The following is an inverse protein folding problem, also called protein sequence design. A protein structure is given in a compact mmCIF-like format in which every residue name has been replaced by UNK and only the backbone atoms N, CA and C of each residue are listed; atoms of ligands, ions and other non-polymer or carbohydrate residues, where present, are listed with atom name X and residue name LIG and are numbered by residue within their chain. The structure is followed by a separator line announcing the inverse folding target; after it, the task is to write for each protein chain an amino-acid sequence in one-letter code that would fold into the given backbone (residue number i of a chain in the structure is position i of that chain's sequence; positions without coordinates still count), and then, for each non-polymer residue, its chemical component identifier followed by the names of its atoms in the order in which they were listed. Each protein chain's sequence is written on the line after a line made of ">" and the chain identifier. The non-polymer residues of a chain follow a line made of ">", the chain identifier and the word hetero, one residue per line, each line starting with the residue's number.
data_IF_076391115181
#
_entry.id   IF_076391115181
#
_cell.length_a   1.000
_cell.length_b   1.000
_cell.length_c   1.000
_cell.angle_alpha   90.00
_cell.angle_beta   90.00
_cell.angle_gamma   90.00
#
_symmetry.space_group_name_H-M   'P 1'
#
loop_
_entity.id
_entity.type
_entity.pdbx_description
1 polymer ?
#
# COMPACT_ATOMS: atom_id res chain seq x y z
N UNK A 1 -9.38 2.31 3.24
CA UNK A 1 -10.64 1.31 2.62
C UNK A 1 -11.01 0.17 3.72
N UNK A 2 -9.76 -0.68 4.29
CA UNK A 2 -10.11 -2.20 5.03
C UNK A 2 -10.65 -1.59 6.13
N UNK A 3 -10.30 -0.37 7.10
CA UNK A 3 -10.81 0.19 8.26
C UNK A 3 -12.59 0.15 8.19
N UNK A 4 -12.44 1.27 7.09
CA UNK A 4 -14.26 2.11 6.90
C UNK A 4 -14.83 0.13 6.58
N UNK A 5 -14.55 -0.66 5.73
CA UNK A 5 -14.86 -2.10 5.68
C UNK A 5 -15.18 -2.49 6.79
N UNK A 6 -14.31 -2.92 7.57
CA UNK A 6 -14.43 -3.32 8.95
C UNK A 6 -15.45 -2.41 9.85
N UNK A 7 -15.42 -1.66 9.93
CA UNK A 7 -16.55 -0.91 10.61
C UNK A 7 -17.78 -1.11 9.70
N UNK A 8 -18.02 -1.11 8.56
CA UNK A 8 -19.38 -1.50 8.06
C UNK A 8 -20.16 -2.97 8.35
N UNK A 9 -19.11 -3.69 8.11
CA UNK A 9 -18.97 -5.10 8.21
C UNK A 9 -19.68 -5.47 9.59
N UNK A 10 -19.03 -4.49 10.99
CA UNK A 10 -19.89 -4.86 12.13
C UNK A 10 -20.65 -4.20 12.36
N UNK A 11 -21.52 -3.40 11.70
CA UNK A 11 -22.64 -3.35 11.05
C UNK A 11 -23.77 -4.36 10.96
N UNK A 12 -23.65 -5.15 10.41
CA UNK A 12 -24.15 -6.48 9.76
C UNK A 12 -24.36 -7.87 11.20
N UNK A 13 -25.36 -7.98 11.15
CA UNK A 13 -25.13 -9.43 11.68
C UNK A 13 -24.23 -10.29 11.12
N UNK A 14 -23.54 -11.31 12.40
CA UNK A 14 -22.79 -12.30 12.16
C UNK A 14 -22.88 -13.52 11.18
N UNK A 15 -24.18 -13.69 10.79
CA UNK A 15 -25.09 -14.53 10.28
C UNK A 15 -25.24 -14.25 8.89
N UNK A 16 -25.24 -12.90 8.75
CA UNK A 16 -25.72 -12.47 7.59
C UNK A 16 -24.52 -12.77 6.27
N UNK A 17 -25.66 -12.41 5.45
CA UNK A 17 -24.44 -13.02 3.61
C UNK A 17 -23.60 -11.37 3.75
N UNK A 18 -24.28 -9.98 3.99
CA UNK A 18 -23.34 -9.21 4.25
C UNK A 18 -22.11 -9.25 4.91
N UNK A 19 -22.11 -9.60 6.02
CA UNK A 19 -21.10 -9.92 7.11
C UNK A 19 -19.73 -11.48 6.70
N UNK A 20 -20.66 -12.29 6.29
CA UNK A 20 -19.88 -13.40 5.73
C UNK A 20 -19.12 -12.89 4.49
N UNK A 21 -19.61 -11.74 3.14
CA UNK A 21 -19.15 -11.62 2.29
C UNK A 21 -17.96 -10.36 2.31
N UNK A 22 -18.56 -9.87 2.93
CA UNK A 22 -17.61 -8.15 3.82
C UNK A 22 -16.21 -9.16 4.23
N UNK A 23 -15.96 -10.11 5.14
CA UNK A 23 -15.16 -10.62 5.88
C UNK A 23 -14.56 -11.24 5.08
N UNK A 24 -15.11 -11.81 3.86
CA UNK A 24 -14.40 -13.40 2.85
C UNK A 24 -13.35 -13.00 2.11
N UNK A 25 -14.48 -12.05 1.37
CA UNK A 25 -13.88 -11.50 -0.24
C UNK A 25 -12.83 -9.72 -0.08
N UNK A 26 -12.93 -9.56 1.19
CA UNK A 26 -12.22 -8.16 1.42
C UNK A 26 -11.17 -7.84 0.31
N UNK A 27 -10.08 -8.36 -0.04
CA UNK A 27 -8.81 -8.36 -1.03
C UNK A 27 -9.84 -7.63 -2.62
N UNK A 28 -11.00 -8.04 -2.63
CA UNK A 28 -11.49 -7.44 -3.69
C UNK A 28 -11.93 -6.07 -4.16
N UNK A 29 -11.86 -5.70 -2.52
CA UNK A 29 -12.51 -4.13 -2.81
C UNK A 29 -11.07 -3.46 -3.08
N UNK A 30 -9.78 -3.78 -2.83
CA UNK A 30 -8.43 -3.45 -2.85
C UNK A 30 -7.56 -3.43 -4.34
N UNK A 31 -8.23 -4.67 -4.63
CA UNK A 31 -7.81 -4.90 -6.11
C UNK A 31 -7.94 -3.99 -7.02
N UNK A 32 -6.90 -3.95 -8.06
CA UNK A 32 -6.91 -2.82 -8.86
C UNK A 32 -8.35 -3.95 -10.27
N UNK A 33 -8.98 -3.00 -10.13
CA UNK A 33 -10.19 -3.19 -11.76
C UNK A 33 -9.83 -3.87 -12.74
N UNK A 34 -8.69 -3.32 -13.43
CA UNK A 34 -8.06 -4.20 -14.40
C UNK A 34 -7.36 -5.25 -14.61
N UNK A 35 -7.03 -6.02 -13.45
CA UNK A 35 -6.62 -7.22 -13.22
C UNK A 35 -7.23 -8.11 -12.21
N UNK A 36 -8.63 -7.74 -12.54
CA UNK A 36 -9.22 -8.52 -12.11
C UNK A 36 -9.57 -9.74 -12.82
N UNK A 37 -9.68 -11.17 -12.65
CA UNK A 37 -10.40 -12.24 -13.75
C UNK A 37 -11.91 -12.36 -13.45
N UNK A 38 -12.47 -12.29 -15.02
CA UNK A 38 -13.59 -12.38 -15.61
C UNK A 38 -13.95 -14.10 -15.18
N UNK A 39 -13.21 -15.19 -15.03
CA UNK A 39 -13.88 -15.82 -15.27
C UNK A 39 -15.45 -16.34 -13.85
N UNK A 40 -15.88 -16.94 -14.17
CA UNK A 40 -17.54 -17.25 -13.23
C UNK A 40 -16.59 -18.50 -11.97
N UNK A 41 -16.92 -18.39 -11.29
CA UNK A 41 -16.75 -19.75 -10.23
C UNK A 41 -17.85 -19.94 -9.30
N UNK A 42 -18.64 -20.79 -8.83
CA UNK A 42 -19.29 -20.93 -7.90
C UNK A 42 -19.00 -20.83 -6.28
N UNK A 43 -19.25 -19.81 -5.86
CA UNK A 43 -19.27 -18.94 -4.55
C UNK A 43 -20.30 -19.48 -3.31
N UNK A 44 -19.85 -20.40 -2.54
CA UNK A 44 -20.83 -20.61 -1.58
C UNK A 44 -21.65 -19.81 -0.46
N UNK A 45 -20.69 -18.56 -0.15
CA UNK A 45 -21.51 -17.49 0.28
C UNK A 45 -22.58 -16.79 -0.35
N UNK A 46 -22.40 -16.87 -1.86
CA UNK A 46 -23.90 -16.20 -2.53
C UNK A 46 -24.93 -17.59 -3.32
N UNK A 47 -24.13 -18.77 -2.99
CA UNK A 47 -24.98 -19.81 -3.71
C UNK A 47 -25.35 -19.46 -5.37
N UNK A 48 -24.22 -18.78 -5.47
CA UNK A 48 -24.35 -18.54 -7.42
C UNK A 48 -22.62 -18.68 -7.63
N UNK A 49 -23.20 -18.31 -9.41
CA UNK A 49 -21.44 -18.46 -10.23
C UNK A 49 -21.55 -17.01 -10.58
N UNK A 50 -20.08 -16.29 -9.67
CA UNK A 50 -19.92 -15.06 -10.12
C UNK A 50 -18.48 -14.65 -10.44
N UNK A 51 -17.79 -13.86 -10.93
CA UNK A 51 -16.86 -13.28 -11.37
C UNK A 51 -16.35 -12.36 -10.31
N UNK A 52 -15.06 -12.14 -9.90
CA UNK A 52 -14.42 -11.13 -9.27
C UNK A 52 -15.15 -10.03 -9.33
N UNK A 53 -15.30 -9.69 -10.31
CA UNK A 53 -15.92 -8.26 -10.62
C UNK A 53 -17.52 -8.13 -9.74
N UNK A 54 -18.72 -8.82 -9.87
CA UNK A 54 -19.44 -8.92 -9.85
C UNK A 54 -19.83 -9.39 -8.63
N UNK A 55 -19.07 -9.84 -7.86
CA UNK A 55 -18.60 -10.14 -6.33
C UNK A 55 -18.30 -8.88 -5.63
N UNK A 56 -17.46 -7.70 -6.09
CA UNK A 56 -17.25 -6.32 -5.92
C UNK A 56 -17.97 -5.70 -5.55
N UNK A 57 -18.69 -5.53 -6.97
CA UNK A 57 -20.01 -4.57 -7.06
C UNK A 57 -21.18 -4.97 -6.02
N UNK A 58 -21.60 -6.06 -5.55
CA UNK A 58 -22.38 -6.36 -4.83
C UNK A 58 -21.74 -6.08 -3.33
N UNK A 59 -20.38 -6.05 -2.85
CA UNK A 59 -19.74 -5.68 -1.98
C UNK A 59 -19.93 -4.16 -1.35
N UNK A 60 -19.79 -4.00 -2.78
CA UNK A 60 -19.99 -2.03 -2.95
C UNK A 60 -21.21 -2.13 -2.14
N UNK A 61 -22.11 -2.31 -3.24
CA UNK A 61 -23.50 -1.81 -3.04
C UNK A 61 -23.95 -1.99 -1.36
N UNK A 62 -23.29 -2.87 -0.59
CA UNK A 62 -24.09 -3.28 0.47
C UNK A 62 -24.30 -1.82 1.78
N UNK A 63 -23.19 -0.70 0.98
CA UNK A 63 -23.29 0.53 1.78
C UNK A 63 -22.94 1.25 0.78
N UNK A 64 -23.73 2.89 0.90
CA UNK A 64 -23.76 3.85 0.29
C UNK A 64 -22.04 4.44 0.59
N UNK A 65 -22.15 4.42 1.96
CA UNK A 65 -20.77 5.14 2.31
C UNK A 65 -18.96 3.77 2.00
N UNK A 66 -19.40 2.60 1.77
CA UNK A 66 -18.58 2.00 0.92
C UNK A 66 -18.16 2.21 -0.41
N UNK A 67 -19.17 2.69 -1.19
CA UNK A 67 -19.25 2.89 -2.37
C UNK A 67 -18.65 4.08 -2.94
N UNK A 68 -19.15 5.23 -2.65
CA UNK A 68 -18.41 6.59 -1.96
C UNK A 68 -17.00 6.21 -1.83
N UNK A 69 -16.60 5.94 -1.00
CA UNK A 69 -15.15 5.69 -0.64
C UNK A 69 -14.64 4.73 -1.97
N UNK A 70 -15.27 3.51 -2.36
CA UNK A 70 -14.40 2.87 -3.33
C UNK A 70 -14.51 4.06 -4.42
N UNK A 71 -15.24 4.67 -5.20
CA UNK A 71 -15.03 5.44 -5.92
C UNK A 71 -13.66 6.52 -6.09
N UNK A 72 -14.18 6.61 -4.92
CA UNK A 72 -12.50 7.57 -4.94
C UNK A 72 -11.16 7.20 -4.71
N UNK A 73 -11.20 5.92 -3.87
CA UNK A 73 -9.97 5.66 -4.25
C UNK A 73 -9.13 4.75 -5.63
N UNK A 74 -9.91 4.60 -6.68
CA UNK A 74 -8.84 4.48 -7.73
C UNK A 74 -8.21 5.52 -8.47
N UNK A 75 -9.28 6.50 -8.28
CA UNK A 75 -9.09 7.72 -8.93
C UNK A 75 -7.72 8.26 -8.03
N UNK A 76 -7.43 8.23 -7.01
CA UNK A 76 -6.59 8.43 -6.45
C UNK A 76 -5.38 7.33 -6.89
N UNK A 77 -5.43 6.52 -6.70
CA UNK A 77 -4.48 5.56 -7.35
C UNK A 77 -4.18 5.46 -8.37
N UNK A 78 -4.98 5.74 -9.33
CA UNK A 78 -4.31 6.48 -11.17
C UNK A 78 -3.73 7.36 -10.59
N UNK A 79 -3.90 8.74 -10.20
CA UNK A 79 -2.82 9.77 -10.31
C UNK A 79 -1.72 9.58 -9.50
N UNK A 80 -2.02 8.82 -8.64
CA UNK A 80 -0.51 8.32 -8.20
C UNK A 80 0.28 7.25 -8.98
N UNK A 81 -0.28 6.58 -9.74
CA UNK A 81 0.30 5.75 -10.47
C UNK A 81 1.27 6.90 -11.97
N UNK A 82 0.43 7.12 -12.43
CA UNK A 82 0.79 8.41 -13.72
C UNK A 82 1.86 9.93 -12.93
N UNK A 83 1.69 9.72 -11.96
CA UNK A 83 2.61 10.97 -10.90
C UNK A 83 2.08 12.26 -11.45
N UNK A 84 0.79 12.36 -11.31
CA UNK A 84 0.11 13.14 -11.22
C UNK A 84 -0.24 13.93 -10.30
N UNK A 85 0.75 14.83 -9.66
CA UNK A 85 0.45 15.42 -8.33
C UNK A 85 -0.48 16.26 -8.04
N UNK A 86 -0.42 17.16 -8.91
CA UNK A 86 -1.94 18.32 -9.04
C UNK A 86 -2.98 17.84 -8.75
N UNK A 87 -3.84 16.87 -9.65
CA UNK A 87 -4.37 16.43 -9.55
C UNK A 87 -5.21 15.15 -8.51
N UNK A 88 -3.71 14.45 -8.08
CA UNK A 88 -3.54 13.64 -6.86
C UNK A 88 -4.26 14.59 -5.19
N UNK A 89 -3.54 15.73 -5.27
CA UNK A 89 -4.00 16.28 -3.81
C UNK A 89 -5.37 17.57 -4.61
N UNK A 90 -5.64 17.72 -5.77
CA UNK A 90 -6.66 18.47 -5.83
C UNK A 90 -8.11 17.22 -5.61
N UNK A 91 -7.95 16.34 -5.70
CA UNK A 91 -8.93 15.21 -5.35
C UNK A 91 -8.79 14.91 -3.52
N UNK A 92 -7.67 15.47 -3.36
CA UNK A 92 -7.98 15.07 -1.44
C UNK A 92 -8.68 16.53 -1.30
N UNK A 93 -8.39 17.67 -1.80
CA UNK A 93 -9.13 19.03 -1.09
C UNK A 93 -10.10 18.99 -1.57
N UNK A 94 -10.78 18.45 -2.64
CA UNK A 94 -12.30 19.18 -3.08
C UNK A 94 -13.53 17.47 -2.28
N UNK A 95 -12.28 16.57 -1.66
CA UNK A 95 -13.02 15.33 -0.88
C UNK A 95 -12.80 15.21 0.55
N UNK A 96 -12.04 15.83 1.10
CA UNK A 96 -11.32 16.01 2.57
C UNK A 96 -12.67 16.57 3.56
N UNK A 97 -13.98 17.06 2.84
CA UNK A 97 -15.07 17.12 3.91
C UNK A 97 -16.16 16.18 3.97
N UNK A 98 -15.83 15.33 2.71
CA UNK A 98 -16.48 14.52 2.19
C UNK A 98 -17.01 13.00 2.45
N UNK A 99 -15.40 12.85 3.04
CA UNK A 99 -15.06 11.56 3.32
C UNK A 99 -15.40 11.30 4.61
N UNK A 100 -15.52 9.85 5.04
CA UNK A 100 -15.53 9.56 6.29
C UNK A 100 -14.19 9.84 6.83
N UNK A 101 -14.37 9.95 8.80
CA UNK A 101 -13.48 11.05 9.91
C UNK A 101 -12.17 9.57 9.18
N UNK A 102 -12.11 8.70 9.25
CA UNK A 102 -10.81 7.91 8.87
C UNK A 102 -10.09 8.16 7.68
N UNK A 103 -10.64 8.62 6.42
CA UNK A 103 -10.40 9.09 5.21
C UNK A 103 -9.48 10.71 5.20
N UNK A 104 -10.47 11.70 6.22
CA UNK A 104 -10.63 12.50 6.42
C UNK A 104 -9.31 12.85 7.68
N UNK A 105 -8.34 11.89 7.88
CA UNK A 105 -7.54 12.06 9.34
C UNK A 105 -6.28 11.67 7.95
N UNK A 106 -5.98 10.70 7.21
CA UNK A 106 -5.03 10.50 6.11
C UNK A 106 -5.39 11.53 4.89
N UNK A 107 -6.10 11.99 4.80
CA UNK A 107 -5.89 13.06 4.29
C UNK A 107 -5.51 14.49 4.47
N UNK A 108 -5.50 14.82 5.73
CA UNK A 108 -5.04 16.29 6.63
C UNK A 108 -3.46 15.40 6.61
N UNK A 109 -3.18 14.06 6.67
CA UNK A 109 -1.74 13.58 7.28
C UNK A 109 -0.55 14.42 5.40
N UNK A 110 -2.09 13.61 4.45
CA UNK A 110 -0.79 14.01 3.15
C UNK A 110 -0.76 15.62 2.74
N UNK A 111 -1.71 15.95 3.34
CA UNK A 111 -2.04 17.89 3.42
C UNK A 111 -0.11 18.37 3.96
N UNK A 112 -0.26 17.92 5.06
CA UNK A 112 0.42 18.20 5.98
C UNK A 112 1.88 17.65 5.50
N UNK A 113 2.25 17.11 4.80
CA UNK A 113 3.40 16.35 4.33
C UNK A 113 3.30 16.36 2.82
N UNK A 114 2.74 17.60 2.44
CA UNK A 114 2.68 17.45 0.53
C UNK A 114 3.77 17.46 -0.23
N UNK A 115 4.74 18.01 0.19
CA UNK A 115 6.32 18.03 -0.34
C UNK A 115 6.62 16.39 -0.16
N UNK A 116 6.65 15.94 1.11
CA UNK A 116 7.57 14.47 1.23
C UNK A 116 6.88 13.11 -0.17
N UNK A 117 5.23 13.92 0.16
CA UNK A 117 4.31 12.89 -0.77
C UNK A 117 4.55 13.19 -1.88
N UNK A 118 4.71 14.36 -2.74
CA UNK A 118 5.28 14.77 -4.25
C UNK A 118 6.54 14.44 -4.39
N UNK A 119 7.72 14.58 -3.61
CA UNK A 119 8.74 13.31 -3.72
C UNK A 119 8.85 11.94 -3.82
N UNK A 120 7.60 11.45 -3.03
CA UNK A 120 7.93 9.98 -2.83
C UNK A 120 6.62 9.70 -4.22
N UNK A 121 5.93 10.70 -4.94
CA UNK A 121 5.53 10.47 -6.13
C UNK A 121 6.31 10.22 -7.30
N UNK A 122 7.43 11.39 -7.34
CA UNK A 122 7.87 11.67 -8.64
C UNK A 122 9.44 11.15 -8.37
N UNK A 123 10.02 11.31 -7.79
CA UNK A 123 11.44 10.42 -7.40
C UNK A 123 11.81 9.35 -7.46
N UNK A 124 12.69 8.41 -8.54
CA UNK A 124 12.42 7.56 -8.73
C UNK A 124 13.03 6.17 -7.67
N UNK A 125 12.93 7.03 -5.95
CA UNK A 125 13.13 5.88 -5.24
C UNK A 125 12.38 5.07 -4.60
N UNK A 126 12.86 3.77 -4.46
CA UNK A 126 11.92 2.75 -3.87
C UNK A 126 11.96 2.27 -2.38
N UNK A 127 11.12 1.57 -1.33
CA UNK A 127 11.64 1.05 -0.62
C UNK A 127 12.58 -0.42 -0.52
N UNK A 128 12.60 -0.31 -1.46
CA UNK A 128 13.00 -2.07 -2.00
C UNK A 128 14.77 -1.68 -1.46
N UNK A 129 15.18 -0.24 -1.95
CA UNK A 129 16.58 -0.11 -2.08
C UNK A 129 16.87 -0.06 -0.07
N UNK A 130 16.04 0.30 0.30
CA UNK A 130 16.71 0.75 1.90
C UNK A 130 15.94 -0.56 2.69
N UNK A 131 15.63 -1.43 2.27
CA UNK A 131 14.84 -2.56 2.99
C UNK A 131 16.06 -3.21 2.55
N UNK A 132 16.48 -3.73 1.62
CA UNK A 132 17.66 -4.14 1.48
C UNK A 132 19.30 -3.82 2.02
N UNK A 133 19.37 -2.45 2.29
CA UNK A 133 20.22 -2.05 3.02
C UNK A 133 19.65 -2.35 4.45
N UNK A 134 18.64 -2.59 4.91
CA UNK A 134 18.45 -2.65 6.54
C UNK A 134 18.74 -4.44 6.73
N UNK A 135 18.41 -4.83 5.58
CA UNK A 135 18.50 -6.43 5.43
C UNK A 135 19.94 -6.84 5.70
N UNK A 136 20.85 -6.01 4.99
CA UNK A 136 22.50 -5.96 5.22
C UNK A 136 22.86 -5.81 6.15
N UNK A 137 22.25 -4.73 6.99
CA UNK A 137 22.40 -4.04 8.85
C UNK A 137 22.12 -5.29 9.28
N UNK A 138 21.25 -5.74 9.37
CA UNK A 138 20.51 -7.26 9.76
C UNK A 138 21.69 -7.99 9.80
N UNK A 139 21.92 -8.72 8.84
CA UNK A 139 23.40 -9.43 8.42
C UNK A 139 24.40 -9.28 9.29
N UNK A 140 25.13 -8.11 9.11
CA UNK A 140 26.43 -7.96 10.03
C UNK A 140 26.09 -7.58 11.22
N UNK A 141 25.21 -7.82 11.84
CA UNK A 141 24.74 -7.60 12.94
C UNK A 141 24.80 -8.86 13.52
N UNK A 142 24.12 -9.64 12.88
CA UNK A 142 23.27 -11.61 13.14
C UNK A 142 25.43 -11.74 13.28
N UNK A 143 26.01 -11.91 12.18
CA UNK A 143 27.43 -12.15 11.72
C UNK A 143 28.50 -11.57 13.21
N UNK A 144 28.29 -10.76 13.35
CA UNK A 144 29.24 -10.61 14.73
C UNK A 144 28.27 -10.50 15.80
N UNK A 145 27.35 -11.40 16.13
CA UNK A 145 26.29 -11.80 17.61
C UNK A 145 26.72 -11.13 18.65
N UNK A 146 26.15 -9.38 17.68
CA UNK A 146 25.86 -8.16 18.33
C UNK A 146 27.39 -7.22 18.19
N UNK A 147 26.77 -6.21 18.53
CA UNK A 147 27.80 -5.32 18.93
C UNK A 147 28.00 -4.47 19.90
N UNK A 148 28.77 -4.48 21.10
CA UNK A 148 28.88 -3.75 22.17
C UNK A 148 29.21 -2.23 22.16
N UNK A 149 29.76 -1.92 21.23
CA UNK A 149 30.60 -0.42 20.90
C UNK A 149 29.47 0.03 19.64
N UNK A 150 28.49 1.10 19.47
CA UNK A 150 28.13 1.30 18.31
C UNK A 150 28.82 2.00 17.12
N UNK A 151 30.08 2.97 17.32
CA UNK A 151 30.65 3.19 16.79
C UNK A 151 31.49 2.35 15.72
N UNK A 152 31.70 1.10 16.14
CA UNK A 152 32.63 -0.41 15.46
C UNK A 152 31.14 -0.86 14.98
N UNK A 153 30.21 -0.90 15.19
CA UNK A 153 28.91 -1.27 14.31
C UNK A 153 28.66 -0.38 13.15
N UNK A 154 28.87 1.17 13.42
CA UNK A 154 28.40 1.96 12.49
C UNK A 154 30.11 1.70 11.31
N UNK A 155 30.71 1.83 11.44
CA UNK A 155 31.91 1.57 10.82
C UNK A 155 32.38 0.41 9.91
N UNK A 156 31.40 -0.69 10.09
CA UNK A 156 31.53 -1.86 9.81
C UNK A 156 30.21 -2.08 8.37
N UNK A 157 29.31 -1.34 8.82
CA UNK A 157 28.13 -0.94 7.91
C UNK A 157 28.92 -0.05 6.95
N UNK A 158 29.45 0.88 7.08
CA UNK A 158 30.10 1.75 6.49
C UNK A 158 30.68 1.42 5.44
N UNK A 159 32.02 0.50 6.14
CA UNK A 159 33.02 -0.12 5.54
C UNK A 159 32.51 -1.33 4.15
N UNK A 160 31.07 -1.55 4.64
CA UNK A 160 30.44 -3.15 3.67
C UNK A 160 29.44 -1.99 2.79
N UNK A 161 29.16 -0.57 3.01
CA UNK A 161 28.67 -0.29 1.88
C UNK A 161 29.95 0.27 1.09
N UNK A 162 31.01 0.78 1.01
CA UNK A 162 31.69 1.69 0.03
C UNK A 162 32.78 0.28 -0.03
N UNK A 163 33.38 -0.44 0.32
CA UNK A 163 34.23 -2.13 -0.53
C UNK A 163 33.89 -2.30 -1.81
N UNK A 164 32.11 -2.52 -1.95
CA UNK A 164 31.49 -2.88 -3.11
C UNK A 164 32.14 -1.74 -4.43
N UNK A 165 32.74 -0.48 -4.35
CA UNK A 165 32.80 0.55 -5.09
C UNK A 165 34.11 0.75 -5.39
N UNK A 166 35.11 0.63 -4.04
CA UNK A 166 36.88 0.05 -4.46
C UNK A 166 37.35 -1.19 -4.98
N UNK A 167 36.47 -2.06 -5.00
CA UNK A 167 36.77 -3.30 -6.02
C UNK A 167 36.32 -2.82 -7.19
N UNK A 168 35.43 -2.29 -7.37
CA UNK A 168 34.94 -2.37 -8.82
C UNK A 168 36.45 -1.32 -9.49
N UNK A 169 37.09 -0.56 -8.31
CA UNK A 169 37.75 0.57 -9.23
C UNK A 169 39.30 -0.25 -8.97
N UNK A 170 39.71 -1.23 -8.40
CA UNK A 170 40.49 -1.30 -8.07
C UNK A 170 41.00 -2.77 -9.37
N UNK A 171 39.71 -3.17 -10.05
CA UNK A 171 39.90 -4.10 -11.11
C UNK A 171 39.92 -3.69 -12.56
N UNK A 172 39.81 -2.06 -12.70
CA UNK A 172 39.86 -1.26 -13.74
C UNK A 172 41.09 -0.52 -13.82
N UNK A 173 41.87 -0.58 -12.75
CA UNK A 173 43.33 -0.10 -12.98
C UNK A 173 44.44 -1.27 -12.78
N UNK A 174 43.87 -2.11 -13.29
CA UNK A 174 45.05 -3.10 -13.25
C UNK A 174 45.41 -3.90 -14.87
N UNK A 175 44.30 -3.46 -15.75
CA UNK A 175 44.73 -3.58 -17.40
C UNK A 175 45.36 -2.65 -17.82
#
# INVERSE_FOLDING_TARGET
>A
MNRVRIQIMNRFDRKSIEYRALKRYWKLIQQDSRKMNNKRFYRPTFREHLTNKEIRDRLISYSEELKCHYDLYPLLLFHFQEKNTDHFFELIEDNIMLVHPIFRTVFRTFRKDKKKVINAITLPYSNAKLEATNNLIKVIKRNAYGFRNFENFKKRILIALNVKKEKTNLVLSRC
#
